data_IF_445825363873
#
_entry.id   IF_445825363873
#
_cell.length_a   1.000
_cell.length_b   1.000
_cell.length_c   1.000
_cell.angle_alpha   90.00
_cell.angle_beta   90.00
_cell.angle_gamma   90.00
#
_symmetry.space_group_name_H-M   'P 1'
#
loop_
_entity.id
_entity.type
_entity.pdbx_description
1 polymer ?
#
# COMPACT_ATOMS: atom_id res chain seq x y z
N UNK A 1 -47.82 3.88 -24.81
CA UNK A 1 -48.39 4.44 -26.15
C UNK A 1 -48.59 6.13 -26.13
N UNK A 2 -47.83 6.46 -27.49
CA UNK A 2 -48.36 7.86 -27.93
C UNK A 2 -49.29 9.18 -27.05
N UNK A 3 -48.41 10.28 -26.78
CA UNK A 3 -48.77 11.39 -28.11
C UNK A 3 -47.84 12.81 -27.79
N UNK A 4 -46.87 13.04 -28.75
CA UNK A 4 -46.22 14.13 -28.91
C UNK A 4 -47.08 15.31 -29.22
N UNK A 5 -46.61 16.44 -29.63
CA UNK A 5 -46.59 17.84 -30.17
C UNK A 5 -47.67 18.56 -29.62
N UNK A 6 -46.92 20.08 -28.93
CA UNK A 6 -46.84 21.03 -29.73
C UNK A 6 -48.13 21.92 -30.26
N UNK A 7 -48.17 23.59 -29.64
CA UNK A 7 -48.21 24.59 -29.79
C UNK A 7 -48.17 25.56 -29.22
N UNK A 8 -47.02 26.67 -28.93
CA UNK A 8 -47.24 28.29 -28.53
C UNK A 8 -48.12 29.15 -29.12
N UNK A 9 -48.54 30.31 -27.66
CA UNK A 9 -48.77 31.55 -27.80
C UNK A 9 -48.28 32.20 -26.79
N UNK A 10 -47.75 33.31 -27.45
CA UNK A 10 -47.57 34.58 -26.81
C UNK A 10 -48.05 35.24 -25.40
N UNK A 11 -46.50 35.75 -24.64
CA UNK A 11 -47.11 37.02 -24.06
C UNK A 11 -45.68 37.88 -24.29
N UNK A 12 -46.23 39.14 -24.84
CA UNK A 12 -45.28 39.95 -25.13
C UNK A 12 -45.08 41.25 -23.86
N UNK A 13 -43.82 41.81 -23.93
CA UNK A 13 -43.60 43.24 -23.86
C UNK A 13 -43.67 43.60 -22.52
N UNK A 14 -43.28 43.64 -21.20
CA UNK A 14 -42.99 44.67 -20.60
C UNK A 14 -40.81 45.37 -20.48
N UNK A 15 -40.56 46.13 -20.67
CA UNK A 15 -38.66 46.47 -20.52
C UNK A 15 -39.00 48.00 -19.87
N UNK A 16 -38.61 47.55 -18.21
CA UNK A 16 -38.34 48.80 -17.50
C UNK A 16 -37.24 48.76 -17.58
N UNK A 17 -36.12 49.53 -18.02
CA UNK A 17 -34.44 49.60 -17.91
C UNK A 17 -34.67 50.36 -16.57
N UNK A 18 -33.46 49.80 -15.79
CA UNK A 18 -33.16 50.29 -14.29
C UNK A 18 -31.43 49.83 -14.30
N UNK A 19 -30.85 51.10 -14.81
CA UNK A 19 -29.58 51.16 -14.82
C UNK A 19 -29.08 51.33 -13.32
N UNK A 20 -28.35 51.09 -12.51
CA UNK A 20 -27.31 50.78 -11.26
C UNK A 20 -25.90 51.19 -11.69
N UNK A 21 -25.25 52.02 -12.28
CA UNK A 21 -24.01 52.19 -12.40
C UNK A 21 -23.33 52.12 -11.05
N UNK A 22 -22.73 50.87 -11.10
CA UNK A 22 -21.54 50.58 -9.83
C UNK A 22 -20.56 51.63 -10.09
N UNK A 23 -20.03 52.72 -9.15
CA UNK A 23 -18.49 53.21 -9.44
C UNK A 23 -17.26 52.30 -9.44
N UNK A 24 -16.78 52.42 -10.68
CA UNK A 24 -15.11 51.85 -11.04
C UNK A 24 -14.41 52.21 -10.44
N UNK A 25 -14.07 52.34 -9.24
CA UNK A 25 -12.51 52.78 -8.22
C UNK A 25 -12.28 51.58 -7.88
N UNK A 26 -10.66 51.68 -9.09
CA UNK A 26 -9.77 50.08 -8.82
C UNK A 26 -8.88 51.30 -8.05
N UNK A 27 -9.09 50.35 -7.02
CA UNK A 27 -7.88 50.15 -5.57
C UNK A 27 -6.33 49.61 -6.37
N UNK A 28 -5.67 50.30 -5.88
CA UNK A 28 -4.44 49.60 -6.67
C UNK A 28 -4.01 48.69 -5.27
N UNK A 29 -3.61 47.33 -5.19
CA UNK A 29 -3.81 46.51 -4.52
C UNK A 29 -1.95 46.70 -4.02
N UNK A 30 -1.40 47.22 -2.83
CA UNK A 30 -0.56 47.27 -2.82
C UNK A 30 0.13 46.72 -1.62
N UNK A 31 0.63 44.77 -2.00
CA UNK A 31 0.49 44.12 -1.06
C UNK A 31 1.74 44.25 0.01
N UNK A 32 1.92 44.74 1.37
CA UNK A 32 2.95 44.93 2.41
C UNK A 32 2.96 43.65 2.49
N UNK A 33 4.62 43.69 2.41
CA UNK A 33 4.97 41.80 2.96
C UNK A 33 4.85 41.89 4.58
N UNK A 34 4.31 41.36 5.19
CA UNK A 34 4.46 40.70 6.65
C UNK A 34 5.11 39.35 6.71
N UNK A 35 6.52 40.10 7.55
CA UNK A 35 7.13 39.02 7.94
C UNK A 35 7.15 38.62 9.50
N UNK A 36 6.26 37.44 9.52
CA UNK A 36 5.53 37.44 10.72
C UNK A 36 5.57 35.66 10.24
N UNK A 37 6.57 34.87 10.78
CA UNK A 37 5.70 33.36 10.71
C UNK A 37 4.78 32.92 11.59
N UNK A 38 3.80 32.50 10.60
CA UNK A 38 2.69 31.60 10.46
C UNK A 38 3.07 30.20 11.62
N UNK A 39 2.50 30.14 12.97
CA UNK A 39 3.20 28.61 13.71
C UNK A 39 2.26 27.80 13.27
N UNK A 40 1.83 26.80 12.16
CA UNK A 40 1.24 25.75 11.94
C UNK A 40 1.58 25.21 13.69
N UNK A 41 0.03 24.76 13.93
CA UNK A 41 -0.17 24.37 15.37
C UNK A 41 -0.33 22.51 15.03
N UNK A 42 1.12 22.04 15.38
CA UNK A 42 0.77 20.34 14.87
C UNK A 42 2.00 19.91 14.24
N UNK A 43 2.93 19.71 14.92
CA UNK A 43 4.41 19.38 14.26
C UNK A 43 3.84 17.31 14.33
N UNK A 44 3.57 16.42 13.69
CA UNK A 44 3.42 15.11 13.91
C UNK A 44 4.61 14.46 13.59
N UNK A 45 6.29 14.96 13.94
CA UNK A 45 7.35 14.51 14.30
C UNK A 45 8.28 14.69 15.31
N UNK A 46 7.68 15.47 16.20
CA UNK A 46 8.23 15.83 17.75
C UNK A 46 8.90 14.19 18.59
N UNK A 47 10.24 13.89 18.48
CA UNK A 47 10.83 13.16 19.07
C UNK A 47 11.48 13.69 19.22
N UNK A 48 11.80 13.73 21.17
CA UNK A 48 12.51 14.84 21.71
C UNK A 48 14.09 13.97 21.48
N UNK A 49 15.23 15.22 20.98
CA UNK A 49 16.80 14.59 20.36
C UNK A 49 17.18 15.65 22.00
N UNK A 50 17.61 13.81 22.53
CA UNK A 50 18.36 14.00 23.88
C UNK A 50 19.81 13.07 23.66
N UNK A 51 20.80 13.43 23.03
CA UNK A 51 21.87 12.53 23.08
C UNK A 51 22.95 13.30 21.55
N UNK A 52 23.77 14.24 22.06
CA UNK A 52 25.45 14.10 22.00
C UNK A 52 26.20 14.38 20.48
N UNK A 53 26.64 15.50 20.39
CA UNK A 53 27.23 16.18 19.52
C UNK A 53 28.83 15.18 18.99
N UNK A 54 29.26 14.62 18.07
CA UNK A 54 29.98 14.43 17.53
C UNK A 54 30.89 15.51 16.27
N UNK A 55 32.18 16.07 16.20
CA UNK A 55 33.01 17.09 15.36
C UNK A 55 32.52 16.69 13.74
N UNK A 56 32.69 17.18 12.41
CA UNK A 56 32.94 17.17 11.35
C UNK A 56 34.32 17.05 11.52
N UNK A 57 34.50 16.20 10.38
CA UNK A 57 35.79 16.64 9.59
C UNK A 57 35.85 16.47 8.09
N UNK A 58 36.21 16.37 7.38
CA UNK A 58 35.68 16.35 5.52
C UNK A 58 36.69 15.00 4.57
N UNK A 59 36.28 14.27 4.21
CA UNK A 59 37.43 13.11 3.32
C UNK A 59 36.76 12.86 1.88
N UNK A 60 37.20 13.74 0.62
CA UNK A 60 37.60 13.59 -0.85
C UNK A 60 36.76 12.60 -1.54
N UNK A 61 36.31 12.91 -2.75
CA UNK A 61 35.91 12.26 -3.63
C UNK A 61 36.52 10.47 -4.16
N UNK A 62 35.64 10.07 -4.48
CA UNK A 62 35.95 8.90 -5.52
C UNK A 62 34.33 8.48 -6.27
N UNK A 63 34.65 8.57 -7.12
CA UNK A 63 33.91 8.03 -8.62
C UNK A 63 33.75 6.87 -8.65
N UNK A 64 32.31 5.70 -8.54
CA UNK A 64 32.02 4.96 -8.40
C UNK A 64 30.67 4.42 -9.49
N UNK A 65 31.05 4.11 -10.77
CA UNK A 65 29.88 3.58 -11.33
C UNK A 65 28.77 3.10 -10.28
N UNK A 66 27.29 2.78 -11.63
CA UNK A 66 25.99 2.41 -11.42
C UNK A 66 25.85 1.30 -11.32
N UNK A 67 25.09 1.26 -10.36
CA UNK A 67 24.61 -0.04 -9.13
C UNK A 67 23.27 -0.59 -10.26
N UNK A 68 23.57 -2.21 -10.98
CA UNK A 68 22.67 -2.42 -11.35
C UNK A 68 21.79 -3.57 -9.73
N UNK A 69 20.63 -3.78 -9.68
CA UNK A 69 19.97 -4.14 -8.64
C UNK A 69 20.98 -5.60 -8.56
N UNK A 70 20.30 -6.36 -7.56
CA UNK A 70 20.91 -8.06 -7.54
C UNK A 70 20.11 -8.95 -7.56
N UNK A 71 20.82 -9.83 -8.45
CA UNK A 71 20.05 -11.42 -8.74
C UNK A 71 19.97 -12.41 -7.90
N UNK A 72 18.88 -12.64 -7.19
CA UNK A 72 18.65 -14.00 -6.69
C UNK A 72 18.68 -15.15 -7.15
N UNK A 73 20.04 -16.12 -6.86
CA UNK A 73 19.97 -17.31 -7.85
C UNK A 73 19.68 -18.37 -6.63
N UNK A 74 18.73 -19.26 -6.85
CA UNK A 74 18.53 -20.36 -6.18
C UNK A 74 19.41 -21.56 -6.34
N UNK A 75 20.29 -22.32 -5.39
CA UNK A 75 20.69 -23.82 -5.54
C UNK A 75 21.83 -23.98 -4.79
N UNK A 76 21.52 -25.13 -4.06
CA UNK A 76 22.02 -26.36 -3.31
C UNK A 76 23.07 -26.07 -2.04
N UNK A 77 22.95 -27.16 -1.39
CA UNK A 77 23.81 -27.56 0.32
C UNK A 77 24.74 -28.18 -0.65
N UNK A 78 25.62 -27.70 1.05
CA UNK A 78 26.32 -29.06 1.85
C UNK A 78 27.32 -28.49 2.75
N UNK A 79 27.44 -28.85 3.86
CA UNK A 79 28.20 -29.04 4.87
C UNK A 79 29.48 -28.40 5.01
N UNK A 80 30.36 -27.87 6.18
CA UNK A 80 31.59 -28.33 7.41
C UNK A 80 30.87 -27.10 8.21
N UNK A 81 31.27 -28.48 9.74
CA UNK A 81 31.43 -27.83 10.47
C UNK A 81 32.07 -27.15 11.70
N UNK A 82 32.00 -26.95 12.81
CA UNK A 82 33.19 -26.99 13.93
C UNK A 82 33.93 -25.35 13.42
N UNK A 83 34.04 -24.17 15.24
CA UNK A 83 33.99 -24.33 16.15
C UNK A 83 34.90 -22.96 16.84
N UNK A 84 34.68 -22.40 17.50
CA UNK A 84 35.77 -21.40 18.76
C UNK A 84 34.63 -20.33 19.34
N UNK A 85 34.32 -20.72 20.78
CA UNK A 85 34.74 -20.36 21.72
C UNK A 85 34.57 -19.53 23.00
N UNK A 86 33.71 -19.39 23.33
CA UNK A 86 33.69 -18.71 24.95
C UNK A 86 34.21 -17.47 25.17
N UNK A 87 33.37 -16.69 25.88
CA UNK A 87 33.60 -15.81 27.18
C UNK A 87 32.75 -15.60 27.95
N UNK A 88 32.91 -15.56 29.20
CA UNK A 88 31.46 -15.74 30.48
C UNK A 88 31.01 -14.67 30.62
N UNK A 89 29.68 -14.53 31.41
CA UNK A 89 29.01 -13.73 32.26
C UNK A 89 28.22 -12.02 31.71
N UNK A 90 26.87 -12.46 31.67
CA UNK A 90 26.03 -11.91 32.41
C UNK A 90 24.67 -12.05 32.42
N UNK A 91 23.90 -11.45 34.19
CA UNK A 91 23.24 -12.65 34.91
C UNK A 91 22.20 -12.69 33.89
N UNK A 92 21.44 -13.71 33.46
CA UNK A 92 20.07 -13.82 32.91
C UNK A 92 19.37 -14.05 33.64
N UNK A 93 18.08 -12.68 33.33
CA UNK A 93 16.96 -13.42 34.30
C UNK A 93 16.34 -13.99 33.80
N UNK A 94 15.73 -15.27 34.35
CA UNK A 94 15.03 -16.49 33.96
C UNK A 94 13.53 -15.86 32.92
N UNK A 95 13.20 -15.97 32.04
CA UNK A 95 12.54 -15.92 31.13
C UNK A 95 11.74 -16.96 31.15
N UNK A 96 10.56 -17.22 31.63
CA UNK A 96 9.79 -18.24 31.73
C UNK A 96 9.72 -18.81 30.19
N UNK A 97 9.60 -20.23 29.65
CA UNK A 97 9.87 -20.44 28.19
C UNK A 97 8.66 -19.73 27.48
N UNK A 98 8.04 -19.47 26.64
CA UNK A 98 7.16 -19.34 26.05
C UNK A 98 6.44 -20.07 25.21
N UNK A 99 5.36 -20.35 25.38
CA UNK A 99 4.49 -21.64 25.24
C UNK A 99 4.45 -21.31 23.32
N UNK A 100 4.68 -21.97 22.98
CA UNK A 100 4.73 -22.47 21.53
C UNK A 100 3.53 -21.75 20.75
N UNK A 101 2.96 -20.99 20.12
CA UNK A 101 2.07 -19.72 19.60
C UNK A 101 1.15 -21.10 18.72
N UNK A 102 0.24 -21.27 19.44
CA UNK A 102 -0.76 -22.10 18.22
C UNK A 102 -1.57 -21.61 16.48
N UNK A 103 -1.09 -22.10 15.84
CA UNK A 103 -1.30 -21.35 14.90
C UNK A 103 -2.71 -22.52 14.17
N UNK A 104 -4.29 -22.43 14.87
CA UNK A 104 -5.47 -22.85 14.53
C UNK A 104 -6.35 -21.90 14.45
N UNK A 105 -7.21 -21.99 13.79
CA UNK A 105 -8.31 -20.88 12.88
C UNK A 105 -8.92 -20.30 14.36
N UNK A 106 -9.17 -21.60 15.31
CA UNK A 106 -9.47 -20.93 16.46
C UNK A 106 -8.77 -20.19 17.46
N UNK A 107 -7.46 -20.91 17.73
CA UNK A 107 -6.54 -19.60 18.54
C UNK A 107 -6.20 -18.82 17.86
N UNK A 108 -5.90 -18.43 16.70
CA UNK A 108 -5.80 -17.27 15.91
C UNK A 108 -6.79 -16.22 16.60
N UNK A 109 -8.38 -16.65 16.16
CA UNK A 109 -9.37 -15.84 16.22
C UNK A 109 -9.63 -15.62 17.75
N UNK A 110 -8.99 -16.29 19.00
CA UNK A 110 -9.60 -15.86 20.30
C UNK A 110 -8.42 -15.90 20.59
N UNK A 111 -7.00 -15.28 20.01
CA UNK A 111 -5.59 -15.02 20.14
C UNK A 111 -5.86 -13.28 21.07
N UNK A 112 -5.46 -12.83 22.43
CA UNK A 112 -6.06 -11.55 23.16
C UNK A 112 -4.61 -10.94 22.77
N UNK A 113 -4.80 -9.10 23.44
CA UNK A 113 -3.48 -8.71 23.76
C UNK A 113 -3.09 -9.00 25.04
N UNK A 114 -1.64 -9.73 24.52
CA UNK A 114 -0.25 -9.97 25.74
C UNK A 114 0.29 -8.45 26.13
N UNK A 115 0.64 -8.34 27.35
CA UNK A 115 1.72 -7.17 27.59
C UNK A 115 3.19 -7.59 27.33
N UNK A 116 3.40 -6.68 26.13
CA UNK A 116 5.06 -7.08 25.68
C UNK A 116 5.05 -8.01 24.12
N UNK A 117 4.36 -8.04 23.39
CA UNK A 117 4.01 -9.08 22.51
C UNK A 117 5.46 -8.75 21.82
N UNK A 118 6.07 -10.46 21.56
CA UNK A 118 7.51 -10.41 20.86
C UNK A 118 7.37 -9.81 19.16
N UNK A 119 8.81 -10.08 19.59
CA UNK A 119 9.05 -9.64 18.00
C UNK A 119 9.02 -10.99 16.85
N UNK A 120 8.98 -10.75 15.91
CA UNK A 120 8.61 -12.00 14.37
C UNK A 120 6.90 -11.97 14.55
N UNK A 121 6.83 -13.28 14.05
CA UNK A 121 5.09 -13.56 14.19
C UNK A 121 4.76 -14.25 15.29
N UNK A 122 3.03 -13.56 15.46
CA UNK A 122 2.44 -13.86 16.80
C UNK A 122 0.75 -14.21 16.10
N UNK A 123 0.21 -14.74 16.66
CA UNK A 123 -1.03 -15.14 16.30
C UNK A 123 -2.22 -13.50 16.91
N UNK A 124 -1.72 -13.00 17.49
CA UNK A 124 -2.43 -11.84 18.23
C UNK A 124 -1.86 -10.34 16.98
N UNK A 125 -1.15 -10.64 16.15
CA UNK A 125 -0.40 -9.65 15.09
C UNK A 125 -0.96 -9.91 14.22
N UNK A 126 -1.37 -11.68 13.99
CA UNK A 126 -2.09 -11.87 12.16
C UNK A 126 -3.41 -11.77 12.51
N UNK A 127 -4.55 -11.53 13.79
CA UNK A 127 -5.52 -11.40 13.98
C UNK A 127 -5.35 -9.35 13.82
N UNK A 128 -4.75 -9.16 14.68
CA UNK A 128 -4.83 -7.33 14.39
C UNK A 128 -4.91 -7.18 12.50
N UNK A 129 -3.68 -7.45 12.51
CA UNK A 129 -3.38 -7.55 10.99
C UNK A 129 -4.69 -7.67 10.00
N UNK A 130 -5.80 -8.27 10.09
CA UNK A 130 -7.37 -8.02 9.64
C UNK A 130 -8.35 -7.26 9.94
N UNK A 131 -7.60 -7.15 11.54
CA UNK A 131 -8.60 -5.76 11.90
C UNK A 131 -8.81 -5.05 11.80
N UNK A 132 -7.07 -4.25 11.18
CA UNK A 132 -6.56 -3.26 10.67
C UNK A 132 -6.81 -3.25 9.29
N UNK A 133 -6.91 -4.27 8.63
CA UNK A 133 -7.15 -3.91 7.32
C UNK A 133 -8.59 -3.46 6.16
N UNK A 134 -9.60 -4.51 8.14
CA UNK A 134 -11.18 -4.00 7.64
C UNK A 134 -11.21 -3.17 8.57
N UNK A 135 -10.59 -1.98 9.27
CA UNK A 135 -10.48 -0.61 9.72
C UNK A 135 -9.98 0.36 8.26
N UNK A 136 -9.60 -0.48 7.44
CA UNK A 136 -9.20 0.53 6.16
C UNK A 136 -7.49 1.28 6.68
N UNK A 137 -7.00 0.52 7.35
CA UNK A 137 -5.43 0.67 8.03
C UNK A 137 -4.88 -0.48 7.60
N UNK A 138 -4.44 -0.24 6.23
CA UNK A 138 -3.64 -1.69 5.95
C UNK A 138 -2.58 -1.99 5.80
N UNK A 139 -2.40 -3.39 6.76
CA UNK A 139 -0.71 -3.43 6.71
C UNK A 139 -0.39 -3.98 5.70
N UNK A 140 -0.61 -3.74 4.27
CA UNK A 140 -0.17 -4.60 3.16
C UNK A 140 -0.12 -5.89 3.22
N UNK A 141 0.43 -6.92 3.40
CA UNK A 141 0.28 -8.33 3.55
C UNK A 141 0.34 -9.24 4.37
N UNK A 142 -1.18 -9.83 4.67
CA UNK A 142 -0.79 -10.11 5.89
C UNK A 142 -0.08 -11.37 5.96
N UNK A 143 0.91 -11.34 6.87
CA UNK A 143 1.95 -12.25 7.09
C UNK A 143 1.86 -12.58 9.03
N UNK A 144 1.26 -12.00 9.95
CA UNK A 144 1.50 -12.26 11.30
C UNK A 144 2.26 -11.39 12.21
N UNK A 145 3.59 -11.06 11.29
CA UNK A 145 4.66 -10.28 11.60
C UNK A 145 4.29 -8.82 12.26
N UNK A 146 5.59 -8.40 13.43
CA UNK A 146 5.86 -7.23 13.70
C UNK A 146 6.33 -6.14 12.98
N UNK A 147 6.20 -5.96 11.41
CA UNK A 147 7.37 -5.65 10.57
C UNK A 147 6.83 -4.07 10.64
N UNK A 148 7.59 -3.55 9.80
CA UNK A 148 7.58 -1.97 10.04
C UNK A 148 6.13 -1.49 9.18
N UNK A 149 5.75 -2.04 8.73
CA UNK A 149 3.81 -1.96 7.79
C UNK A 149 3.25 -2.26 8.49
N UNK A 150 3.55 -2.93 10.15
CA UNK A 150 2.46 -3.30 10.98
C UNK A 150 2.16 -1.80 11.89
N UNK A 151 3.30 -1.59 12.08
CA UNK A 151 3.74 -0.55 13.18
C UNK A 151 3.37 0.85 12.49
N UNK A 152 2.63 0.89 10.72
CA UNK A 152 2.33 2.13 10.39
C UNK A 152 0.92 1.85 10.58
N UNK A 153 0.17 1.19 10.17
CA UNK A 153 -0.89 0.48 10.24
C UNK A 153 -1.55 0.73 11.17
N UNK A 154 -0.65 0.20 12.54
CA UNK A 154 -1.18 0.48 14.04
C UNK A 154 -1.12 2.31 14.09
N UNK A 155 -0.17 2.93 13.63
CA UNK A 155 -0.45 4.29 14.15
C UNK A 155 -1.20 5.12 12.16
N UNK A 156 -1.70 4.59 11.86
CA UNK A 156 -3.03 5.24 10.81
C UNK A 156 -3.95 4.70 11.91
N UNK A 157 -4.28 3.69 12.63
CA UNK A 157 -5.53 3.30 12.90
C UNK A 157 -5.73 4.02 14.22
N UNK A 158 -4.86 4.41 14.97
CA UNK A 158 -4.40 5.27 15.96
C UNK A 158 -5.07 6.39 15.76
N UNK A 159 -4.82 7.06 14.98
CA UNK A 159 -4.73 8.59 14.41
C UNK A 159 -6.21 8.34 13.86
N UNK A 160 -7.05 7.84 12.97
CA UNK A 160 -7.70 7.38 12.55
C UNK A 160 -9.32 7.64 13.49
N UNK A 161 -9.04 6.96 15.08
CA UNK A 161 -9.59 6.74 16.05
C UNK A 161 -9.60 7.68 17.63
N UNK A 162 -8.55 8.81 16.90
CA UNK A 162 -8.82 9.66 17.88
C UNK A 162 -7.40 9.19 18.93
N UNK A 163 -6.74 8.28 18.93
CA UNK A 163 -5.72 7.51 19.64
C UNK A 163 -4.35 8.16 19.16
N UNK A 164 -3.44 8.49 19.93
CA UNK A 164 -2.17 8.74 19.91
C UNK A 164 -1.27 8.05 19.44
N UNK A 165 -1.02 7.94 17.94
CA UNK A 165 -0.78 7.22 16.79
C UNK A 165 1.05 6.65 16.90
N UNK A 166 1.94 5.92 18.49
CA UNK A 166 2.56 5.49 18.85
C UNK A 166 3.34 4.28 17.70
N UNK A 167 1.99 3.82 16.63
CA UNK A 167 2.47 2.36 15.94
C UNK A 167 3.04 1.54 16.81
N UNK A 168 2.34 1.68 18.26
CA UNK A 168 2.70 -0.02 19.06
C UNK A 168 1.35 -0.75 19.48
N UNK A 169 1.22 -1.55 19.32
CA UNK A 169 -0.17 -2.24 19.43
C UNK A 169 0.14 -2.46 20.83
N UNK A 170 -0.76 -1.56 21.54
CA UNK A 170 -1.37 -1.12 23.09
C UNK A 170 -2.72 -1.58 23.28
N UNK A 171 -2.96 -2.13 24.55
CA UNK A 171 -4.09 -2.58 25.05
C UNK A 171 -5.64 -1.52 24.58
N UNK A 172 -4.92 0.00 24.48
CA UNK A 172 -6.23 0.55 24.20
C UNK A 172 -6.34 0.67 22.69
N UNK A 173 -5.06 0.31 22.02
CA UNK A 173 -5.45 -0.09 20.21
C UNK A 173 -6.01 -1.45 20.29
N UNK A 174 -5.86 -2.53 20.46
CA UNK A 174 -6.85 -3.63 20.77
C UNK A 174 -7.59 -3.48 21.22
N UNK A 175 -8.47 -3.16 21.84
CA UNK A 175 -9.84 -2.85 22.54
C UNK A 175 -10.41 -2.00 21.70
N UNK A 176 -9.97 -1.25 21.07
CA UNK A 176 -10.56 -0.68 19.87
C UNK A 176 -10.75 -1.19 18.10
N UNK A 177 -10.13 -2.08 18.24
CA UNK A 177 -9.86 -3.00 16.95
C UNK A 177 -11.39 -3.98 16.95
N UNK A 178 -10.80 -4.85 18.14
CA UNK A 178 -12.46 -5.63 18.59
C UNK A 178 -13.59 -5.01 18.75
N UNK A 179 -13.26 -3.87 19.39
CA UNK A 179 -14.87 -3.17 19.39
C UNK A 179 -15.67 -2.66 17.96
N UNK A 180 -14.41 -3.02 16.78
CA UNK A 180 -15.14 -2.47 15.47
C UNK A 180 -15.47 -3.85 14.49
N UNK A 181 -14.64 -5.50 15.45
CA UNK A 181 -14.61 -6.26 14.66
C UNK A 181 -16.35 -7.23 14.56
N UNK A 182 -16.84 -7.30 13.65
CA UNK A 182 -18.26 -7.70 13.65
C UNK A 182 -18.35 -9.47 13.03
N UNK A 183 -16.95 -10.30 12.75
CA UNK A 183 -16.77 -11.23 12.42
C UNK A 183 -15.65 -11.84 12.72
N UNK A 184 -15.34 -12.97 12.51
CA UNK A 184 -13.69 -13.35 12.35
C UNK A 184 -12.91 -13.10 11.39
N UNK A 185 -11.73 -12.90 12.21
CA UNK A 185 -10.54 -12.44 11.30
C UNK A 185 -10.07 -13.62 10.69
N UNK A 186 -10.23 -15.03 10.54
CA UNK A 186 -9.43 -15.97 9.89
C UNK A 186 -10.73 -16.91 9.93
N UNK A 187 -11.43 -17.27 8.80
CA UNK A 187 -11.98 -18.30 8.17
C UNK A 187 -11.91 -19.54 7.85
N UNK A 188 -12.52 -20.72 6.91
CA UNK A 188 -12.42 -21.34 6.46
C UNK A 188 -12.74 -21.09 4.90
N UNK A 189 -12.18 -21.42 4.19
CA UNK A 189 -12.77 -21.39 2.88
C UNK A 189 -12.54 -22.68 2.11
N UNK A 190 -13.20 -22.93 1.56
CA UNK A 190 -13.32 -24.00 0.25
C UNK A 190 -12.71 -23.76 -0.95
N UNK A 191 -11.67 -24.06 -1.23
CA UNK A 191 -11.01 -23.95 -2.64
C UNK A 191 -12.21 -24.02 -4.09
N UNK A 192 -12.83 -23.74 -4.74
CA UNK A 192 -13.29 -23.39 -5.77
C UNK A 192 -12.75 -24.33 -7.13
N UNK A 193 -13.35 -25.01 -8.10
CA UNK A 193 -12.99 -25.01 -9.61
C UNK A 193 -12.83 -23.78 -10.42
N UNK A 194 -13.24 -22.39 -10.13
CA UNK A 194 -13.01 -21.35 -10.18
C UNK A 194 -11.63 -20.91 -10.21
N UNK A 195 -11.43 -20.70 -8.78
CA UNK A 195 -10.08 -21.07 -8.12
C UNK A 195 -9.14 -21.73 -8.83
N UNK A 196 -9.49 -22.70 -9.15
CA UNK A 196 -7.97 -23.81 -10.24
C UNK A 196 -8.06 -23.46 -11.57
N UNK A 197 -9.36 -23.07 -12.24
CA UNK A 197 -9.45 -23.11 -13.36
C UNK A 197 -8.51 -22.03 -14.34
N UNK A 198 -8.14 -20.66 -13.15
CA UNK A 198 -7.09 -19.74 -13.73
C UNK A 198 -8.09 -18.51 -14.19
N UNK A 199 -6.96 -17.56 -15.20
CA UNK A 199 -6.06 -17.79 -15.83
C UNK A 199 -4.95 -17.98 -15.07
N UNK A 200 -3.94 -18.82 -15.15
CA UNK A 200 -2.66 -19.19 -15.03
C UNK A 200 -1.30 -19.23 -16.34
N UNK A 201 -0.47 -18.96 -15.66
CA UNK A 201 0.94 -18.90 -16.37
C UNK A 201 1.66 -19.56 -15.87
N UNK A 202 2.31 -21.00 -16.84
CA UNK A 202 3.21 -21.90 -15.89
C UNK A 202 4.40 -21.16 -15.73
N UNK A 203 5.06 -19.92 -16.04
CA UNK A 203 6.33 -19.14 -15.50
C UNK A 203 6.11 -17.90 -16.43
N UNK A 204 6.68 -16.32 -15.98
CA UNK A 204 6.92 -15.35 -16.10
C UNK A 204 8.18 -15.50 -16.16
N UNK A 205 8.49 -15.01 -17.76
CA UNK A 205 10.63 -15.07 -17.44
C UNK A 205 10.92 -13.54 -17.55
N UNK A 206 11.83 -13.50 -16.69
CA UNK A 206 12.71 -11.80 -16.11
C UNK A 206 12.81 -11.01 -17.68
N UNK A 207 12.60 -11.65 -18.46
CA UNK A 207 13.07 -11.05 -20.27
C UNK A 207 11.38 -9.89 -20.45
N UNK A 208 11.55 -8.71 -20.48
CA UNK A 208 10.30 -8.05 -20.74
C UNK A 208 9.67 -8.18 -22.14
N UNK A 209 11.09 -8.54 -23.58
CA UNK A 209 10.91 -9.32 -24.85
C UNK A 209 10.18 -10.36 -24.89
N UNK A 210 10.65 -11.23 -24.05
CA UNK A 210 9.83 -12.74 -23.62
C UNK A 210 8.26 -12.45 -23.05
N UNK A 211 8.20 -11.62 -22.10
CA UNK A 211 7.00 -11.27 -21.42
C UNK A 211 5.81 -10.53 -22.44
N UNK A 212 6.50 -9.40 -23.44
CA UNK A 212 5.33 -9.44 -24.65
C UNK A 212 5.10 -9.75 -24.93
N UNK A 213 5.50 -11.55 -25.62
CA UNK A 213 4.64 -12.24 -26.31
C UNK A 213 3.72 -13.37 -25.27
N UNK A 214 3.63 -13.30 -24.16
CA UNK A 214 2.65 -14.37 -23.21
C UNK A 214 1.34 -13.34 -23.91
N UNK A 215 0.40 -14.43 -23.38
CA UNK A 215 -0.90 -14.27 -23.85
C UNK A 215 -1.43 -13.47 -22.50
N UNK A 216 -0.75 -12.80 -20.96
CA UNK A 216 -0.93 -12.23 -20.34
C UNK A 216 0.15 -12.79 -18.91
N UNK A 217 0.53 -11.44 -18.15
CA UNK A 217 1.27 -11.58 -17.08
C UNK A 217 -0.20 -12.05 -15.73
N UNK A 218 -0.13 -13.47 -15.99
CA UNK A 218 -1.49 -14.18 -15.21
C UNK A 218 -0.73 -14.75 -13.74
N UNK A 219 -1.03 -15.11 -12.80
CA UNK A 219 -0.77 -15.73 -11.21
C UNK A 219 -0.39 -17.13 -12.05
N UNK A 220 0.69 -17.22 -11.22
CA UNK A 220 1.76 -18.70 -11.60
C UNK A 220 1.34 -19.95 -10.67
N UNK A 221 0.71 -19.64 -9.78
CA UNK A 221 0.29 -20.87 -8.96
C UNK A 221 -1.49 -20.24 -8.22
N UNK A 222 -1.72 -21.36 -7.60
CA UNK A 222 -3.46 -21.12 -7.14
C UNK A 222 -2.91 -20.29 -5.75
N UNK A 223 -1.56 -20.58 -5.19
CA UNK A 223 -1.57 -19.73 -3.63
C UNK A 223 -0.85 -18.51 -3.85
N UNK A 224 -0.96 -18.30 -4.98
CA UNK A 224 -0.44 -16.67 -4.86
C UNK A 224 -1.66 -15.91 -5.19
N UNK A 225 -2.41 -16.30 -6.44
CA UNK A 225 -3.88 -15.99 -6.61
C UNK A 225 -4.52 -15.97 -4.73
N UNK A 226 -4.62 -17.12 -4.58
CA UNK A 226 -5.59 -16.81 -3.18
C UNK A 226 -4.89 -15.60 -1.94
N UNK A 227 -3.61 -15.99 -2.43
CA UNK A 227 -2.86 -14.92 -1.28
C UNK A 227 -3.05 -13.41 -2.00
N UNK A 228 -3.36 -12.84 -3.16
CA UNK A 228 -3.76 -11.65 -3.65
C UNK A 228 -5.49 -11.60 -2.85
N UNK A 229 -6.35 -12.35 -3.63
CA UNK A 229 -8.03 -12.98 -2.75
C UNK A 229 -8.14 -12.25 -1.33
N UNK A 230 -7.19 -12.64 -0.66
CA UNK A 230 -7.34 -12.73 0.68
C UNK A 230 -6.32 -11.62 1.31
N UNK A 231 -5.46 -11.13 0.80
CA UNK A 231 -4.43 -10.29 1.10
C UNK A 231 -3.50 -10.92 1.87
N UNK A 232 -2.91 -11.94 1.68
CA UNK A 232 -2.13 -12.77 2.70
C UNK A 232 -0.51 -12.75 2.05
N UNK A 233 0.07 -12.91 2.71
CA UNK A 233 1.49 -13.15 2.11
C UNK A 233 1.50 -14.82 1.34
N UNK A 234 1.96 -15.11 0.37
CA UNK A 234 1.44 -16.98 0.00
C UNK A 234 2.59 -17.50 1.14
N UNK A 235 3.41 -17.11 2.00
CA UNK A 235 4.12 -17.86 2.82
C UNK A 235 3.55 -18.36 3.74
N UNK A 236 2.60 -17.31 4.62
CA UNK A 236 1.91 -17.21 5.69
C UNK A 236 0.93 -17.84 5.57
N UNK A 237 0.15 -17.92 3.53
CA UNK A 237 -0.96 -18.68 3.77
C UNK A 237 -0.69 -20.23 3.63
N UNK A 238 0.20 -20.66 3.55
CA UNK A 238 1.25 -21.90 3.36
C UNK A 238 1.14 -22.62 4.26
N UNK A 239 2.02 -21.72 5.54
CA UNK A 239 2.24 -21.47 6.94
C UNK A 239 1.11 -21.98 7.48
N UNK A 240 0.00 -21.32 7.21
CA UNK A 240 -1.74 -21.80 8.08
C UNK A 240 -2.03 -22.75 7.71
N UNK A 241 -1.71 -23.18 6.03
CA UNK A 241 -2.37 -24.56 6.04
C UNK A 241 -1.24 -25.48 5.44
N UNK A 242 -0.48 -25.99 6.93
CA UNK A 242 0.53 -27.39 6.24
C UNK A 242 0.03 -28.30 5.16
N UNK A 243 -1.16 -29.06 5.72
CA UNK A 243 -1.76 -29.83 5.22
C UNK A 243 -2.27 -29.83 3.83
N UNK A 244 -2.63 -28.75 3.28
CA UNK A 244 -3.75 -28.27 2.25
C UNK A 244 -1.99 -28.60 1.29
N UNK A 245 -2.86 -29.14 -0.33
CA UNK A 245 -2.16 -29.62 -1.70
C UNK A 245 -2.20 -28.28 -2.10
N UNK A 246 -3.59 -27.18 -1.98
CA UNK A 246 -4.22 -26.15 -2.64
C UNK A 246 -4.48 -26.11 -4.17
N UNK A 247 -5.09 -27.62 -4.87
CA UNK A 247 -4.60 -28.43 -5.65
C UNK A 247 -5.97 -28.93 -5.99
N UNK A 248 -6.66 -29.07 -5.06
CA UNK A 248 -8.22 -29.66 -5.43
C UNK A 248 -9.34 -28.85 -5.17
N UNK A 249 -10.66 -29.04 -6.08
CA UNK A 249 -11.68 -27.83 -5.30
C UNK A 249 -12.61 -29.01 -4.28
N UNK A 250 -13.16 -28.27 -3.65
CA UNK A 250 -13.39 -29.33 -1.96
C UNK A 250 -12.56 -28.94 -0.71
N UNK A 251 -11.51 -28.58 -1.13
CA UNK A 251 -10.18 -28.42 -0.39
C UNK A 251 -10.27 -27.16 0.87
N UNK A 252 -10.48 -27.38 1.97
CA UNK A 252 -10.91 -26.34 2.86
C UNK A 252 -9.42 -25.75 3.60
N UNK A 253 -9.27 -24.72 3.95
CA UNK A 253 -8.22 -24.01 3.90
C UNK A 253 -8.57 -22.61 4.89
N UNK A 254 -7.49 -22.37 5.86
CA UNK A 254 -7.71 -21.27 7.29
C UNK A 254 -7.19 -20.08 5.26
N UNK A 255 -8.19 -19.25 5.72
CA UNK A 255 -7.52 -17.34 5.37
C UNK A 255 -7.91 -16.19 6.08
N UNK A 256 -7.78 -15.11 5.54
CA UNK A 256 -7.82 -14.22 6.31
C UNK A 256 -9.35 -13.87 5.54
N UNK A 257 -10.40 -13.45 6.76
CA UNK A 257 -11.79 -12.51 6.38
C UNK A 257 -11.32 -10.72 5.86
N UNK A 258 -11.11 -10.77 4.58
CA UNK A 258 -10.86 -8.92 4.44
C UNK A 258 -12.00 -8.46 3.83
N UNK A 259 -12.13 -7.05 4.41
CA UNK A 259 -12.80 -6.24 3.71
C UNK A 259 -12.37 -6.44 1.75
N UNK A 260 -13.02 -5.85 0.86
CA UNK A 260 -12.54 -5.35 -0.51
C UNK A 260 -13.24 -3.79 -1.14
N UNK A 261 -13.40 -3.40 -0.27
CA UNK A 261 -13.95 -1.92 -0.45
C UNK A 261 -13.40 -0.43 0.31
N UNK A 262 -13.87 0.41 -0.08
CA UNK A 262 -13.36 1.93 0.83
C UNK A 262 -15.02 2.38 1.22
N UNK A 263 -14.70 3.34 2.30
CA UNK A 263 -16.18 3.51 2.95
C UNK A 263 -16.60 4.45 2.39
N UNK A 264 -15.80 5.57 2.30
CA UNK A 264 -15.85 7.10 1.69
C UNK A 264 -15.33 7.53 0.53
N UNK A 265 -16.01 8.91 -0.06
CA UNK A 265 -15.37 9.51 -1.65
C UNK A 265 -14.29 10.09 -0.95
N UNK A 266 -13.01 10.06 -1.96
CA UNK A 266 -11.72 10.34 -1.31
C UNK A 266 -11.59 11.60 -2.31
N UNK A 267 -11.39 12.75 -1.61
CA UNK A 267 -11.26 13.92 -1.75
C UNK A 267 -9.62 14.61 -2.01
N UNK A 268 -8.95 14.02 -0.96
CA UNK A 268 -7.54 14.04 -1.27
C UNK A 268 -6.42 12.68 -1.25
N UNK A 269 -5.86 12.47 -1.47
CA UNK A 269 -4.77 11.70 -1.60
C UNK A 269 -2.92 12.33 -0.95
N UNK A 270 -2.56 11.84 -0.07
CA UNK A 270 -1.03 12.23 0.57
C UNK A 270 -0.37 10.92 0.38
N UNK A 271 0.78 11.57 -0.48
CA UNK A 271 1.45 10.51 -1.11
C UNK A 271 2.76 10.97 0.28
N UNK A 272 3.07 10.51 1.05
CA UNK A 272 4.17 10.60 2.21
C UNK A 272 5.35 9.62 2.10
N UNK A 273 6.64 10.15 1.64
CA UNK A 273 7.73 9.68 0.90
C UNK A 273 8.65 8.97 2.59
N UNK A 274 8.68 9.74 3.29
CA UNK A 274 9.43 8.99 4.68
C UNK A 274 8.58 8.65 4.97
N UNK A 275 7.23 7.77 5.23
CA UNK A 275 6.37 7.63 5.51
C UNK A 275 6.36 6.08 5.24
N UNK A 276 6.63 6.29 4.11
CA UNK A 276 6.27 5.06 2.91
C UNK A 276 4.90 4.70 3.57
N UNK A 277 3.38 5.47 2.86
CA UNK A 277 2.36 5.41 3.03
C UNK A 277 1.75 6.46 1.93
N UNK A 278 0.59 6.10 1.65
CA UNK A 278 -0.73 6.62 1.25
C UNK A 278 -1.49 6.55 2.35
N UNK A 279 -1.88 8.07 2.14
CA UNK A 279 -3.16 8.43 3.02
C UNK A 279 -4.56 9.49 2.18
N UNK A 280 -5.54 8.70 2.83
CA UNK A 280 -6.48 8.76 1.98
C UNK A 280 -7.88 10.06 2.58
N UNK A 281 -7.96 11.25 2.27
CA UNK A 281 -9.03 11.57 3.46
C UNK A 281 -10.18 12.14 2.34
N UNK A 282 -11.55 12.31 3.38
CA UNK A 282 -12.82 12.73 2.75
C UNK A 282 -12.58 14.21 2.41
N UNK A 283 -14.19 14.66 1.64
CA UNK A 283 -14.29 16.30 1.62
C UNK A 283 -13.95 17.09 3.25
N UNK A 284 -13.99 16.02 4.51
CA UNK A 284 -13.89 16.61 6.29
C UNK A 284 -13.06 16.42 6.22
N UNK A 285 -11.78 16.43 5.66
CA UNK A 285 -10.14 16.15 6.07
C UNK A 285 -9.89 15.10 6.93
N UNK A 286 -10.57 14.18 7.06
CA UNK A 286 -10.56 12.68 8.15
C UNK A 286 -10.05 11.95 7.36
N UNK A 287 -8.83 11.56 7.73
CA UNK A 287 -8.23 10.22 7.39
C UNK A 287 -8.95 9.05 7.39
N UNK A 288 -9.53 8.39 6.04
CA UNK A 288 -10.27 7.31 5.98
C UNK A 288 -9.76 6.32 5.21
N UNK A 289 -8.53 6.32 4.78
CA UNK A 289 -7.54 5.03 4.72
C UNK A 289 -6.07 5.26 4.74
N UNK A 290 -5.47 4.28 5.10
CA UNK A 290 -3.73 4.28 4.70
C UNK A 290 -3.58 2.94 3.89
N UNK A 291 -2.78 3.08 3.03
CA UNK A 291 -1.69 2.05 2.46
C UNK A 291 -0.26 2.26 2.67
N UNK A 292 0.25 0.96 2.82
CA UNK A 292 1.77 1.05 3.06
C UNK A 292 2.06 1.24 1.19
N UNK A 293 3.08 1.87 1.10
CA UNK A 293 3.52 2.31 -0.53
C UNK A 293 4.91 2.45 -0.52
N UNK A 294 5.66 1.44 -1.80
CA UNK A 294 6.82 2.24 -2.03
C UNK A 294 6.94 3.44 -3.25
N UNK A 295 7.42 4.47 -2.56
CA UNK A 295 7.50 5.47 -2.97
C UNK A 295 8.49 6.11 -3.33
N UNK A 296 8.80 6.45 -4.78
CA UNK A 296 10.06 6.91 -5.21
C UNK A 296 11.86 5.83 -5.00
N UNK A 297 13.08 6.20 -5.61
CA UNK A 297 13.69 6.22 -4.56
C UNK A 297 14.86 7.65 -4.18
N UNK A 298 15.88 7.54 -3.90
CA UNK A 298 16.77 8.61 -3.94
C UNK A 298 17.34 8.78 -5.49
N UNK A 299 17.73 7.72 -6.05
CA UNK A 299 18.26 7.86 -7.23
C UNK A 299 16.93 8.24 -8.63
N UNK A 300 15.75 7.65 -7.73
CA UNK A 300 14.37 7.94 -9.03
C UNK A 300 13.47 8.85 -8.09
N UNK A 301 13.90 9.91 -7.75
CA UNK A 301 12.50 10.28 -6.73
C UNK A 301 11.52 10.50 -7.33
N UNK A 302 10.48 9.50 -6.42
CA UNK A 302 8.85 10.54 -6.59
C UNK A 302 8.63 12.19 -7.05
N UNK A 303 8.11 12.77 -7.90
CA UNK A 303 7.62 13.99 -8.12
C UNK A 303 7.62 15.17 -6.78
N UNK A 304 7.51 16.11 -6.71
CA UNK A 304 7.41 16.85 -5.89
C UNK A 304 6.17 17.56 -6.08
N UNK A 305 5.25 17.78 -4.60
CA UNK A 305 4.21 19.36 -5.21
C UNK A 305 3.09 18.35 -5.59
N UNK A 306 2.00 18.92 -6.12
CA UNK A 306 0.67 18.85 -6.23
C UNK A 306 0.21 18.42 -8.06
N UNK A 307 -0.59 17.25 -7.65
CA UNK A 307 -1.12 16.53 -8.66
C UNK A 307 -2.49 16.15 -8.88
N UNK A 308 -3.39 15.55 -10.34
CA UNK A 308 -4.92 15.51 -9.87
C UNK A 308 -4.58 13.83 -10.87
N UNK A 309 -5.76 13.07 -10.24
CA UNK A 309 -6.01 11.70 -10.80
C UNK A 309 -6.43 11.95 -12.09
N UNK A 310 -5.97 11.52 -13.49
CA UNK A 310 -6.31 11.69 -14.55
C UNK A 310 -7.53 10.64 -14.76
N UNK A 311 -7.02 9.24 -14.29
CA UNK A 311 -7.93 8.50 -14.73
C UNK A 311 -7.83 6.79 -13.96
N UNK A 312 -8.14 5.81 -14.00
CA UNK A 312 -8.30 4.67 -13.69
C UNK A 312 -7.77 3.64 -14.88
N UNK A 313 -7.13 2.82 -15.36
CA UNK A 313 -7.09 1.62 -15.94
C UNK A 313 -6.85 0.61 -15.19
N UNK A 314 -8.10 -0.47 -15.62
CA UNK A 314 -7.63 -1.57 -15.00
C UNK A 314 -7.33 -2.62 -15.97
N UNK A 315 -6.67 -3.89 -15.31
CA UNK A 315 -5.58 -4.55 -16.01
C UNK A 315 -5.07 -3.87 -17.53
N UNK A 316 -4.08 -2.80 -16.82
CA UNK A 316 -3.50 -1.71 -18.30
C UNK A 316 -2.84 -3.30 -19.03
N UNK A 317 -2.67 -2.51 -20.31
CA UNK A 317 -1.34 -3.00 -20.96
C UNK A 317 0.16 -2.10 -20.44
N UNK A 318 1.00 -2.89 -20.51
CA UNK A 318 2.36 -1.83 -19.70
C UNK A 318 3.28 -1.52 -20.98
N UNK A 319 3.21 -0.28 -21.22
CA UNK A 319 4.20 -0.29 -22.04
C UNK A 319 5.57 0.86 -21.64
N UNK A 320 6.31 -0.20 -21.63
CA UNK A 320 8.06 -0.07 -21.84
C UNK A 320 8.63 1.12 -22.74
N UNK A 321 9.57 1.62 -22.03
CA UNK A 321 10.15 2.49 -22.73
C UNK A 321 11.74 2.45 -22.45
N UNK A 322 12.69 2.06 -23.31
CA UNK A 322 14.21 2.20 -22.28
C UNK A 322 14.77 3.38 -22.31
N UNK A 323 13.98 4.26 -22.61
CA UNK A 323 14.42 5.51 -22.01
C UNK A 323 14.03 5.75 -20.63
N UNK A 324 13.34 5.07 -19.88
CA UNK A 324 13.47 5.52 -18.59
C UNK A 324 14.06 4.52 -18.11
N UNK A 325 14.16 3.54 -18.38
CA UNK A 325 15.32 2.60 -17.73
C UNK A 325 15.64 1.32 -18.44
N UNK A 326 16.58 0.71 -18.43
CA UNK A 326 16.92 -0.48 -19.44
C UNK A 326 16.76 -1.61 -18.65
N UNK A 327 15.67 -2.29 -19.39
CA UNK A 327 15.42 -3.85 -18.44
C UNK A 327 16.62 -4.71 -19.50
N UNK A 328 17.10 -5.46 -18.84
CA UNK A 328 18.01 -6.78 -19.63
C UNK A 328 18.70 -6.01 -20.57
N UNK A 329 18.65 -6.72 -21.64
CA UNK A 329 19.03 -6.02 -23.45
C UNK A 329 18.28 -5.32 -24.26
N UNK A 330 16.63 -5.10 -23.51
CA UNK A 330 15.77 -4.42 -24.10
C UNK A 330 15.93 -2.98 -24.43
N UNK A 331 16.10 -2.66 -25.74
CA UNK A 331 17.07 -1.45 -26.32
C UNK A 331 15.47 -0.54 -26.94
N UNK A 332 14.42 -1.67 -27.09
CA UNK A 332 13.29 -0.97 -28.05
C UNK A 332 12.15 -0.75 -27.33
N UNK A 333 11.08 0.57 -27.27
CA UNK A 333 9.46 0.18 -26.45
C UNK A 333 9.11 -1.27 -26.97
N UNK A 334 8.45 -1.18 -25.58
CA UNK A 334 7.53 -2.90 -25.82
C UNK A 334 6.41 -2.82 -25.10
N UNK A 335 5.38 -3.87 -25.39
CA UNK A 335 4.14 -3.25 -25.15
C UNK A 335 3.58 -4.83 -24.14
N UNK A 336 3.77 -5.34 -22.50
CA UNK A 336 3.58 -5.86 -22.13
C UNK A 336 1.68 -6.71 -22.22
N UNK A 337 1.67 -7.46 -21.55
CA UNK A 337 0.28 -7.97 -21.54
C UNK A 337 -0.36 -7.53 -20.12
N UNK A 338 -1.49 -7.33 -20.34
CA UNK A 338 -2.36 -7.19 -18.75
C UNK A 338 -1.93 -8.51 -17.79
N UNK A 339 -2.05 -8.14 -16.57
CA UNK A 339 -2.20 -9.36 -15.60
C UNK A 339 -1.46 -8.75 -14.26
N UNK A 340 -2.33 -9.76 -13.02
CA UNK A 340 -1.99 -9.11 -11.92
C UNK A 340 -0.01 -9.30 -11.43
N UNK A 341 0.49 -10.08 -12.33
CA UNK A 341 1.99 -10.17 -12.37
C UNK A 341 2.82 -9.18 -13.23
N UNK A 342 1.98 -7.92 -13.93
CA UNK A 342 2.29 -7.28 -15.28
C UNK A 342 3.64 -6.19 -14.19
N UNK A 343 4.07 -5.59 -14.51
CA UNK A 343 5.04 -4.05 -13.56
C UNK A 343 4.21 -3.45 -13.23
N UNK A 344 3.06 -2.69 -13.63
CA UNK A 344 2.39 -1.74 -12.87
C UNK A 344 1.00 -2.92 -11.93
N UNK A 345 1.10 -4.08 -11.75
CA UNK A 345 0.09 -4.84 -11.15
C UNK A 345 -1.19 -4.37 -12.45
N UNK A 346 -2.80 -5.37 -11.28
CA UNK A 346 -4.04 -5.02 -11.94
C UNK A 346 -4.61 -4.03 -12.26
N UNK A 347 -4.15 -2.85 -12.01
CA UNK A 347 -4.50 -1.62 -11.55
C UNK A 347 -3.58 -0.38 -11.89
N UNK A 348 -3.69 0.75 -12.49
CA UNK A 348 -3.07 1.94 -13.05
C UNK A 348 -4.05 3.11 -12.77
N UNK A 349 -3.64 4.40 -11.79
CA UNK A 349 -4.27 5.39 -11.37
C UNK A 349 -3.19 6.48 -12.30
N UNK A 350 -3.65 6.69 -13.20
CA UNK A 350 -2.84 7.73 -13.87
C UNK A 350 -2.71 9.18 -13.12
N UNK A 351 -1.62 9.91 -12.81
CA UNK A 351 -1.85 11.25 -12.28
C UNK A 351 -1.44 12.80 -13.37
N UNK A 352 -1.61 13.94 -13.22
CA UNK A 352 -1.42 14.94 -14.45
C UNK A 352 0.32 14.81 -14.78
N UNK A 353 0.92 14.81 -14.25
CA UNK A 353 2.70 14.14 -14.33
C UNK A 353 2.29 13.29 -14.97
N UNK A 354 3.24 13.23 -16.27
CA UNK A 354 3.21 12.47 -17.68
C UNK A 354 4.30 11.68 -17.03
N UNK A 355 3.57 10.08 -17.53
CA UNK A 355 4.33 9.03 -17.41
C UNK A 355 4.05 8.53 -15.83
N UNK A 356 3.25 9.34 -14.77
CA UNK A 356 4.05 9.11 -12.98
C UNK A 356 2.19 8.44 -12.62
N UNK A 357 2.03 7.50 -12.06
CA UNK A 357 0.88 6.82 -11.07
C UNK A 357 1.04 6.26 -9.92
N UNK A 358 -0.06 6.02 -9.20
CA UNK A 358 -0.21 5.23 -8.53
C UNK A 358 -0.69 3.64 -9.24
N UNK A 359 0.04 2.27 -8.59
CA UNK A 359 -0.14 1.39 -9.58
C UNK A 359 -0.33 0.05 -8.40
N UNK A 360 -0.30 -1.13 -8.71
CA UNK A 360 -0.66 -2.35 -7.56
C UNK A 360 1.32 -3.07 -8.33
N UNK A 361 1.07 -4.32 -8.30
CA UNK A 361 2.62 -4.94 -8.05
C UNK A 361 2.54 -5.99 -8.25
N UNK A 362 2.96 -6.79 -8.72
CA UNK A 362 3.78 -8.22 -9.32
C UNK A 362 4.08 -9.10 -7.73
N UNK A 363 4.64 -7.95 -6.30
CA UNK A 363 5.43 -8.68 -5.50
C UNK A 363 5.44 -7.92 -3.80
N UNK A 364 3.55 -8.73 -3.55
CA UNK A 364 2.98 -7.34 -2.96
C UNK A 364 3.99 -7.32 -1.32
N UNK A 365 4.46 -8.30 -1.22
CA UNK A 365 4.91 -8.48 -0.26
C UNK A 365 6.69 -7.42 0.31
N UNK A 366 6.74 -7.13 -0.63
CA UNK A 366 8.11 -6.00 -0.98
C UNK A 366 7.65 -5.07 -0.62
N UNK A 367 6.57 -4.28 -0.64
CA UNK A 367 5.94 -2.97 -0.86
C UNK A 367 6.30 -2.62 0.69
N UNK A 368 6.70 -0.95 0.39
CA UNK A 368 7.58 0.00 2.01
C UNK A 368 9.08 -0.99 2.37
N UNK A 369 9.54 -2.17 1.46
CA UNK A 369 10.89 -3.30 1.95
C UNK A 369 11.94 -2.71 1.10
N UNK A 370 11.34 -1.75 -0.27
CA UNK A 370 12.05 -2.03 -1.74
C UNK A 370 12.24 -0.20 -2.11
N UNK A 371 12.77 0.23 -2.98
CA UNK A 371 12.38 1.60 -3.76
C UNK A 371 11.83 1.19 -5.15
N UNK A 372 11.59 2.12 -5.50
CA UNK A 372 10.82 2.16 -7.16
C UNK A 372 11.33 3.50 -8.27
N UNK A 373 11.18 3.25 -9.43
CA UNK A 373 11.74 4.05 -10.35
C UNK A 373 10.42 5.60 -10.55
N UNK A 374 10.05 5.78 -9.37
CA UNK A 374 9.59 7.11 -9.44
C UNK A 374 7.94 7.20 -9.17
N UNK A 375 6.94 5.93 -9.35
CA UNK A 375 5.62 5.87 -9.26
C UNK A 375 5.21 5.25 -7.86
N UNK A 376 3.98 5.62 -7.44
CA UNK A 376 3.94 5.18 -6.50
C UNK A 376 3.60 3.41 -6.50
N UNK A 377 3.38 2.43 -5.65
CA UNK A 377 3.48 1.14 -5.68
C UNK A 377 2.65 0.57 -4.34
N UNK A 378 1.41 -0.06 -4.63
CA UNK A 378 0.66 -0.37 -3.37
C UNK A 378 0.62 -2.22 -3.76
N UNK A 379 0.40 -2.90 -3.19
CA UNK A 379 0.00 -4.51 -2.92
C UNK A 379 -1.41 -3.88 -4.15
N UNK A 380 -1.42 -5.08 -5.13
CA UNK A 380 -2.13 -5.16 -6.31
C UNK A 380 -4.21 -4.72 -5.46
N UNK A 381 -4.32 -5.45 -4.47
CA UNK A 381 -5.77 -5.45 -3.94
C UNK A 381 -5.62 -3.78 -2.97
N UNK A 382 -4.68 -3.04 -2.45
CA UNK A 382 -4.99 -1.69 -2.10
C UNK A 382 -5.17 -0.93 -3.20
N UNK A 383 -4.33 -1.08 -4.23
CA UNK A 383 -4.51 0.05 -5.53
C UNK A 383 -6.38 -0.95 -6.56
N UNK A 384 -6.44 -2.04 -6.01
CA UNK A 384 -7.85 -2.13 -6.26
C UNK A 384 -8.96 -1.37 -5.93
N UNK A 385 -8.94 -1.35 -4.21
CA UNK A 385 -9.69 -0.72 -3.68
C UNK A 385 -9.94 0.74 -3.93
N UNK A 386 -7.90 1.40 -3.94
CA UNK A 386 -8.24 2.79 -4.65
C UNK A 386 -8.96 3.10 -5.83
N UNK A 387 -8.50 1.98 -7.03
CA UNK A 387 -8.60 2.53 -8.21
C UNK A 387 -10.34 2.17 -8.43
N UNK A 388 -11.09 1.30 -7.42
CA UNK A 388 -12.91 1.52 -7.61
C UNK A 388 -12.98 2.93 -7.13
N UNK A 389 -12.50 3.74 -6.45
CA UNK A 389 -12.84 4.80 -5.50
C UNK A 389 -12.61 6.22 -6.01
N UNK A 390 -11.88 6.14 -5.89
CA UNK A 390 -10.71 7.23 -6.68
C UNK A 390 -11.51 7.67 -7.97
N UNK A 391 -11.27 9.15 -8.37
CA UNK A 391 -11.94 9.89 -9.32
C UNK A 391 -11.48 11.06 -10.12
N UNK A 392 -11.31 11.41 -11.14
CA UNK A 392 -10.48 11.91 -11.93
C UNK A 392 -10.60 13.66 -11.23
N UNK A 393 -9.89 14.58 -11.10
CA UNK A 393 -9.48 14.93 -10.97
C UNK A 393 -9.63 15.11 -8.79
N UNK A 394 -9.22 14.02 -8.46
CA UNK A 394 -8.92 13.84 -6.87
C UNK A 394 -7.44 14.51 -6.66
N UNK A 395 -6.98 15.29 -6.11
CA UNK A 395 -6.01 16.09 -5.76
C UNK A 395 -5.09 15.07 -5.11
N UNK A 396 -3.90 14.45 -5.45
CA UNK A 396 -2.48 13.52 -4.44
C UNK A 396 -1.87 14.83 -4.59
N UNK A 397 -1.24 14.69 -3.29
CA UNK A 397 -0.24 15.66 -2.48
C UNK A 397 1.24 14.97 -2.07
N UNK A 398 2.75 15.14 -3.11
CA UNK A 398 3.75 14.31 -2.46
C UNK A 398 3.93 15.13 -1.32
N UNK A 399 4.37 14.48 -0.36
CA UNK A 399 5.18 15.07 1.34
C UNK A 399 5.96 14.42 1.04
N UNK A 400 7.21 15.20 1.74
CA UNK A 400 8.55 14.67 1.91
C UNK A 400 8.13 13.82 3.06
#
# INVERSE_FOLDING_TARGET
>A
MFVRSLLAMSLSCILANVAFAAPTTEQPLNPKKISAAVQDPIDPLAVDRAASNVTAQPASSVAATAASEPQVNTGAASVVSQQLENTPDAKTTTTAPAVPASWTMDAINAAEWPEGLPKGQNPAYARAHVMLNNSHASPGAIDGSNGKNTLKAIASFQQMNGLTPTGQLTKETWDALVAKQTKPAYVEYTITDADLKGPYADSIPSDYALQAKMKGLYYTRVTEMLGEKFHMDERFLKQLNPNASFKKAGEKIIVANVRNDLPEDIHLIVAHKGARQLYLFNSRNQMIASFPATIGSTDTPSPEGTYKVVGVAKNPWYSYSPSNFVQGKNLKPLSLPPGPNAPVGNIWIGLSKKSFGIHGTPNPSLISKTASHGCIRLTNWDANDLGAKVRSGVTVKFLE
#
